data_IF_595464069243
#
_entry.id   IF_595464069243
#
_cell.length_a   1.000
_cell.length_b   1.000
_cell.length_c   1.000
_cell.angle_alpha   90.00
_cell.angle_beta   90.00
_cell.angle_gamma   90.00
#
_symmetry.space_group_name_H-M   'P 1'
#
loop_
_entity.id
_entity.type
_entity.pdbx_description
1 polymer ?
#
# COMPACT_ATOMS: atom_id res chain seq x y z
N UNK A 1 -116.04 -47.14 15.63
CA UNK A 1 -116.04 -46.76 14.51
C UNK A 1 -115.16 -45.43 14.99
N UNK A 2 -115.44 -44.63 15.39
CA UNK A 2 -114.37 -43.39 15.11
C UNK A 2 -112.74 -43.38 15.62
N UNK A 3 -112.35 -44.34 16.11
CA UNK A 3 -111.32 -44.50 16.81
C UNK A 3 -110.00 -44.86 15.66
N UNK A 4 -110.63 -45.81 14.80
CA UNK A 4 -109.94 -46.40 13.39
C UNK A 4 -109.53 -44.92 12.53
N UNK A 5 -110.44 -44.61 11.88
CA UNK A 5 -110.84 -43.43 11.14
C UNK A 5 -109.62 -42.65 11.66
N UNK A 6 -109.73 -41.91 13.04
CA UNK A 6 -108.66 -41.05 13.43
C UNK A 6 -107.23 -41.45 13.19
N UNK A 7 -106.79 -43.03 13.49
CA UNK A 7 -105.80 -43.62 13.61
C UNK A 7 -105.10 -43.74 12.24
N UNK A 8 -106.07 -43.67 10.87
CA UNK A 8 -106.15 -44.10 9.95
C UNK A 8 -105.53 -42.62 9.13
N UNK A 9 -106.34 -41.55 9.59
CA UNK A 9 -105.81 -40.13 9.09
C UNK A 9 -104.59 -39.54 10.00
N UNK A 10 -104.46 -40.27 10.88
CA UNK A 10 -102.66 -39.50 11.56
C UNK A 10 -101.76 -40.66 11.07
N UNK A 11 -101.89 -41.54 10.28
CA UNK A 11 -101.56 -42.28 9.48
C UNK A 11 -100.48 -41.79 8.03
N UNK A 12 -101.82 -41.19 7.49
CA UNK A 12 -101.84 -40.29 6.58
C UNK A 12 -101.28 -39.44 6.78
N UNK A 13 -101.39 -38.31 7.15
CA UNK A 13 -100.66 -37.09 7.71
C UNK A 13 -99.09 -37.37 7.83
N UNK A 14 -99.13 -38.77 8.75
CA UNK A 14 -97.62 -39.19 8.42
C UNK A 14 -96.68 -39.50 8.02
N UNK A 15 -97.08 -40.03 6.97
CA UNK A 15 -96.74 -40.62 5.04
C UNK A 15 -96.59 -39.37 4.65
N UNK A 16 -97.31 -38.74 4.53
CA UNK A 16 -97.34 -37.50 3.74
C UNK A 16 -95.81 -36.42 4.56
N UNK A 17 -96.11 -36.49 5.75
CA UNK A 17 -94.80 -35.47 6.42
C UNK A 17 -93.40 -36.53 5.98
N UNK A 18 -93.51 -37.29 6.27
CA UNK A 18 -92.00 -38.20 5.77
C UNK A 18 -91.91 -38.27 3.93
N UNK A 19 -92.96 -38.01 3.22
CA UNK A 19 -92.44 -38.12 1.88
C UNK A 19 -92.02 -36.41 1.37
N UNK A 20 -92.48 -35.85 2.21
CA UNK A 20 -92.36 -34.39 1.90
C UNK A 20 -90.53 -34.12 2.72
N UNK A 21 -90.50 -34.83 3.55
CA UNK A 21 -88.78 -34.91 4.11
C UNK A 21 -88.02 -35.35 3.37
N UNK A 22 -88.01 -36.79 2.75
CA UNK A 22 -87.27 -37.60 2.09
C UNK A 22 -87.34 -36.68 0.64
N UNK A 23 -88.17 -36.06 0.32
CA UNK A 23 -88.27 -35.10 -0.88
C UNK A 23 -87.08 -33.69 -0.66
N UNK A 24 -87.20 -33.72 0.78
CA UNK A 24 -86.13 -32.60 1.11
C UNK A 24 -84.70 -32.83 0.96
N UNK A 25 -84.29 -34.43 1.98
CA UNK A 25 -83.51 -34.74 1.80
C UNK A 25 -82.96 -34.98 0.32
N UNK A 26 -83.57 -35.63 -0.91
CA UNK A 26 -83.10 -35.50 -1.54
C UNK A 26 -82.53 -34.67 -2.42
N UNK A 27 -83.04 -33.36 -2.27
CA UNK A 27 -83.17 -31.99 -2.76
C UNK A 27 -81.52 -31.47 -2.51
N UNK A 28 -81.44 -32.22 -0.95
CA UNK A 28 -80.29 -31.70 -0.40
C UNK A 28 -79.17 -32.39 -0.63
N UNK A 29 -79.56 -33.37 -1.13
CA UNK A 29 -78.49 -34.29 -1.47
C UNK A 29 -78.01 -34.18 -2.91
N UNK A 30 -78.85 -33.84 -4.04
CA UNK A 30 -78.28 -33.26 -5.01
C UNK A 30 -77.66 -32.43 -5.09
N UNK A 31 -77.84 -31.16 -4.37
CA UNK A 31 -77.18 -29.93 -3.89
C UNK A 31 -75.91 -30.41 -3.67
N UNK A 32 -75.78 -30.94 -2.74
CA UNK A 32 -74.67 -31.57 -2.33
C UNK A 32 -73.56 -32.16 -2.88
N UNK A 33 -73.98 -33.06 -3.70
CA UNK A 33 -73.34 -33.96 -5.09
C UNK A 33 -72.91 -32.24 -6.25
N UNK A 34 -73.90 -31.89 -6.31
CA UNK A 34 -73.30 -30.52 -7.36
C UNK A 34 -72.29 -29.84 -7.10
N UNK A 35 -72.34 -29.45 -5.30
CA UNK A 35 -70.68 -29.05 -5.03
C UNK A 35 -69.65 -29.99 -4.75
N UNK A 36 -70.27 -30.90 -4.47
CA UNK A 36 -68.75 -31.60 -4.40
C UNK A 36 -67.94 -31.60 -6.11
N UNK A 37 -69.23 -32.08 -6.94
CA UNK A 37 -68.81 -31.81 -8.31
C UNK A 37 -67.88 -30.58 -8.60
N UNK A 38 -68.38 -29.79 -8.23
CA UNK A 38 -67.83 -28.23 -8.42
C UNK A 38 -65.90 -28.13 -7.81
N UNK A 39 -66.28 -28.72 -6.80
CA UNK A 39 -64.94 -28.50 -5.82
C UNK A 39 -64.12 -29.22 -6.43
N UNK A 40 -64.55 -30.64 -6.97
CA UNK A 40 -63.39 -31.61 -7.69
C UNK A 40 -63.04 -30.88 -9.01
N UNK A 41 -63.69 -30.37 -9.85
CA UNK A 41 -63.68 -29.35 -10.89
C UNK A 41 -62.41 -28.30 -10.82
N UNK A 42 -62.60 -27.81 -9.48
CA UNK A 42 -62.16 -26.63 -9.02
C UNK A 42 -60.65 -27.30 -8.37
N UNK A 43 -60.31 -28.60 -7.94
CA UNK A 43 -59.01 -29.30 -7.67
C UNK A 43 -58.03 -29.54 -8.77
N UNK A 44 -59.13 -29.90 -9.39
CA UNK A 44 -58.47 -30.56 -10.99
C UNK A 44 -57.49 -28.88 -11.52
N UNK A 45 -58.48 -28.10 -11.66
CA UNK A 45 -57.79 -27.00 -12.50
C UNK A 45 -56.53 -26.70 -11.31
N UNK A 46 -56.77 -26.14 -10.25
CA UNK A 46 -55.33 -26.02 -8.84
C UNK A 46 -54.21 -27.00 -9.03
N UNK A 47 -54.73 -28.37 -9.58
CA UNK A 47 -53.62 -29.00 -9.67
C UNK A 47 -53.06 -29.16 -10.83
N UNK A 48 -53.90 -28.67 -12.26
CA UNK A 48 -52.89 -28.55 -13.31
C UNK A 48 -51.88 -27.01 -13.42
N UNK A 49 -52.90 -25.99 -12.35
CA UNK A 49 -52.01 -25.00 -12.57
C UNK A 49 -50.47 -24.72 -11.55
N UNK A 50 -50.76 -26.08 -9.76
CA UNK A 50 -49.78 -26.23 -9.67
C UNK A 50 -48.47 -26.92 -10.44
N UNK A 51 -48.84 -27.60 -11.36
CA UNK A 51 -47.79 -28.87 -12.18
C UNK A 51 -47.33 -28.08 -12.72
N UNK A 52 -48.05 -27.18 -13.82
CA UNK A 52 -47.23 -25.72 -14.57
C UNK A 52 -46.32 -24.76 -14.04
N UNK A 53 -46.87 -24.39 -12.88
CA UNK A 53 -46.53 -23.28 -12.03
C UNK A 53 -44.97 -23.87 -11.21
N UNK A 54 -44.43 -25.25 -11.23
CA UNK A 54 -43.69 -25.67 -10.95
C UNK A 54 -42.54 -26.49 -12.08
N UNK A 55 -43.31 -26.81 -13.26
CA UNK A 55 -42.19 -26.42 -14.33
C UNK A 55 -41.91 -25.26 -14.66
N UNK A 56 -42.38 -24.16 -14.80
CA UNK A 56 -42.15 -23.07 -14.94
C UNK A 56 -40.48 -22.64 -14.34
N UNK A 57 -41.22 -22.65 -12.71
CA UNK A 57 -39.70 -22.54 -11.51
C UNK A 57 -38.89 -23.53 -12.20
N UNK A 58 -38.44 -24.54 -12.58
CA UNK A 58 -37.45 -25.43 -12.65
C UNK A 58 -36.73 -24.73 -14.16
N UNK A 59 -37.38 -24.62 -14.84
CA UNK A 59 -37.11 -23.29 -16.19
C UNK A 59 -36.10 -22.79 -15.89
N UNK A 60 -36.88 -21.60 -14.78
CA UNK A 60 -36.57 -20.42 -14.57
C UNK A 60 -35.06 -20.88 -13.74
N UNK A 61 -35.02 -21.85 -12.81
CA UNK A 61 -33.68 -22.17 -12.03
C UNK A 61 -32.61 -22.81 -13.10
N UNK A 62 -33.22 -23.38 -14.25
CA UNK A 62 -32.07 -23.98 -15.05
C UNK A 62 -31.45 -22.52 -15.92
N UNK A 63 -32.26 -21.69 -16.55
CA UNK A 63 -31.91 -20.59 -16.42
C UNK A 63 -31.10 -19.78 -16.05
N UNK A 64 -31.34 -19.48 -14.98
CA UNK A 64 -30.64 -18.42 -13.75
C UNK A 64 -29.25 -19.12 -13.83
N UNK A 65 -29.13 -20.94 -13.78
CA UNK A 65 -27.98 -21.55 -13.42
C UNK A 65 -26.78 -21.73 -14.98
N UNK A 66 -27.70 -21.67 -16.35
CA UNK A 66 -26.85 -21.21 -16.92
C UNK A 66 -26.24 -19.86 -17.62
N UNK A 67 -27.15 -18.72 -16.98
CA UNK A 67 -26.58 -17.77 -17.10
C UNK A 67 -25.67 -17.31 -15.95
N UNK A 68 -25.54 -17.80 -14.39
CA UNK A 68 -24.39 -17.60 -13.49
C UNK A 68 -23.09 -18.48 -14.37
N UNK A 69 -23.38 -19.23 -15.11
CA UNK A 69 -22.38 -20.25 -15.68
C UNK A 69 -21.69 -19.32 -17.05
N UNK A 70 -22.26 -18.96 -17.46
CA UNK A 70 -22.34 -17.61 -18.45
C UNK A 70 -21.07 -16.25 -18.22
N UNK A 71 -21.65 -15.63 -16.93
CA UNK A 71 -21.22 -15.17 -16.51
C UNK A 71 -19.73 -15.12 -15.67
N UNK A 72 -19.65 -16.21 -14.77
CA UNK A 72 -18.34 -16.67 -14.43
C UNK A 72 -17.12 -16.86 -15.28
N UNK A 73 -17.67 -17.18 -16.76
CA UNK A 73 -16.82 -17.70 -18.09
C UNK A 73 -16.60 -16.45 -18.30
N UNK A 74 -17.34 -15.21 -18.44
CA UNK A 74 -16.61 -14.03 -18.96
C UNK A 74 -15.72 -13.52 -17.90
N UNK A 75 -15.49 -13.34 -16.97
CA UNK A 75 -15.01 -13.19 -15.65
C UNK A 75 -13.47 -13.31 -15.98
N UNK A 76 -13.55 -15.06 -15.74
CA UNK A 76 -12.54 -15.77 -16.09
C UNK A 76 -11.26 -15.12 -17.36
N UNK A 77 -12.25 -15.29 -18.67
CA UNK A 77 -11.47 -14.69 -19.68
C UNK A 77 -10.95 -13.22 -19.73
N UNK A 78 -11.54 -12.07 -18.81
CA UNK A 78 -11.30 -10.79 -18.65
C UNK A 78 -10.19 -10.78 -18.04
N UNK A 79 -10.18 -11.88 -16.57
CA UNK A 79 -8.96 -11.68 -15.59
C UNK A 79 -7.63 -12.30 -16.53
N UNK A 80 -8.12 -13.46 -17.45
CA UNK A 80 -6.87 -13.91 -18.75
C UNK A 80 -6.62 -12.87 -19.38
N UNK A 81 -7.61 -12.24 -19.96
CA UNK A 81 -7.38 -10.47 -20.65
C UNK A 81 -6.21 -9.48 -20.19
N UNK A 82 -6.31 -9.61 -19.09
CA UNK A 82 -5.99 -8.13 -17.88
C UNK A 82 -4.50 -8.86 -18.06
N UNK A 83 -4.53 -9.99 -17.11
CA UNK A 83 -3.10 -10.83 -17.16
C UNK A 83 -2.49 -10.47 -18.73
N UNK A 84 -3.14 -11.07 -19.43
CA UNK A 84 -1.97 -11.01 -20.83
C UNK A 84 -2.07 -9.52 -21.15
N UNK A 85 -2.69 -8.38 -21.40
CA UNK A 85 -2.59 -6.96 -21.10
C UNK A 85 -1.57 -6.43 -20.41
N UNK A 86 -1.58 -7.18 -19.14
CA UNK A 86 -0.28 -6.89 -18.28
C UNK A 86 1.11 -7.36 -18.72
N UNK A 87 1.33 -8.66 -19.00
CA UNK A 87 2.04 -9.15 -19.77
C UNK A 87 2.64 -8.01 -20.84
N UNK A 88 1.73 -8.18 -21.84
CA UNK A 88 2.43 -7.50 -23.36
C UNK A 88 2.98 -6.30 -22.89
N UNK A 89 2.61 -4.87 -21.94
CA UNK A 89 2.68 -3.82 -21.87
C UNK A 89 4.41 -3.83 -21.25
N UNK A 90 4.54 -5.14 -20.16
CA UNK A 90 5.75 -4.84 -19.69
C UNK A 90 6.72 -5.40 -20.44
N UNK A 91 6.35 -6.61 -21.32
CA UNK A 91 7.17 -7.04 -22.67
C UNK A 91 7.61 -5.80 -23.43
N UNK A 92 6.40 -5.11 -23.85
CA UNK A 92 6.29 -3.92 -24.74
C UNK A 92 7.70 -3.06 -23.87
N UNK A 93 7.51 -2.41 -22.63
CA UNK A 93 8.20 -1.71 -22.13
C UNK A 93 9.76 -2.03 -22.14
N UNK A 94 9.52 -3.00 -21.43
CA UNK A 94 11.22 -3.76 -21.09
C UNK A 94 12.13 -4.03 -22.95
N UNK A 95 11.48 -3.93 -23.83
CA UNK A 95 11.29 -3.95 -24.85
C UNK A 95 12.85 -2.28 -25.65
N UNK A 96 11.36 -1.34 -25.14
CA UNK A 96 12.04 -0.17 -25.10
C UNK A 96 12.27 0.63 -24.46
N UNK A 97 12.94 -0.09 -23.65
CA UNK A 97 13.78 0.62 -22.48
C UNK A 97 15.18 -0.48 -22.63
N UNK A 98 15.62 -1.62 -23.04
CA UNK A 98 16.97 -2.32 -23.31
C UNK A 98 17.08 -1.61 -24.96
N UNK A 99 16.47 -0.85 -25.49
CA UNK A 99 16.55 -0.36 -27.05
C UNK A 99 17.10 1.19 -26.79
N UNK A 100 16.96 1.72 -25.16
CA UNK A 100 17.61 3.07 -24.93
C UNK A 100 16.05 4.27 -25.61
N UNK A 101 15.04 3.44 -25.92
CA UNK A 101 13.79 4.48 -26.30
C UNK A 101 12.81 5.04 -25.21
N UNK A 102 13.09 4.39 -24.24
CA UNK A 102 12.44 4.87 -23.22
C UNK A 102 13.49 5.15 -22.39
N UNK A 103 13.17 5.83 -20.97
CA UNK A 103 13.91 5.61 -19.36
C UNK A 103 12.80 4.81 -19.10
N UNK A 104 13.37 3.36 -17.81
CA UNK A 104 12.05 2.73 -17.45
C UNK A 104 12.01 3.49 -16.09
N UNK A 105 10.96 3.71 -15.87
CA UNK A 105 10.95 4.50 -14.11
C UNK A 105 10.50 3.05 -13.30
N UNK A 106 11.47 3.11 -12.58
CA UNK A 106 11.49 2.34 -11.83
C UNK A 106 11.77 3.07 -9.74
N UNK A 107 11.34 2.39 -9.54
CA UNK A 107 11.40 2.81 -7.96
C UNK A 107 12.37 2.16 -7.64
N UNK A 108 13.31 3.40 -6.86
CA UNK A 108 15.10 3.27 -6.11
C UNK A 108 15.06 1.88 -5.23
N UNK A 109 15.38 1.09 -4.95
CA UNK A 109 15.47 -0.03 -4.28
C UNK A 109 16.08 0.88 -2.42
N UNK A 110 15.49 0.50 -1.26
CA UNK A 110 15.97 0.71 -0.17
C UNK A 110 17.78 1.13 0.19
N UNK A 111 18.50 0.50 -0.77
CA UNK A 111 20.17 0.76 -0.45
C UNK A 111 20.11 1.94 -1.55
N UNK A 112 19.47 2.00 -2.56
CA UNK A 112 19.52 3.00 -3.62
C UNK A 112 19.03 4.42 -3.30
N UNK A 113 17.90 4.36 -2.82
CA UNK A 113 17.77 5.53 -2.02
C UNK A 113 18.21 6.22 -1.03
N UNK A 114 19.05 4.95 -0.08
CA UNK A 114 19.91 5.54 1.31
C UNK A 114 21.54 6.28 0.72
N UNK A 115 21.73 5.57 -0.61
CA UNK A 115 22.65 6.24 -1.12
C UNK A 115 21.75 7.47 -1.92
N UNK A 116 21.41 7.14 -2.52
CA UNK A 116 21.13 8.47 -3.36
C UNK A 116 20.59 9.92 -2.39
N UNK A 117 20.37 9.98 -0.85
CA UNK A 117 20.00 10.80 0.21
C UNK A 117 21.38 11.34 0.23
N UNK A 118 22.10 10.34 0.87
CA UNK A 118 23.62 10.55 1.11
C UNK A 118 24.22 11.43 0.45
N UNK A 119 24.11 11.28 -1.10
CA UNK A 119 25.28 12.00 -2.55
C UNK A 119 24.14 13.16 -2.57
N UNK A 120 22.94 13.00 -2.34
CA UNK A 120 22.35 14.40 -2.51
C UNK A 120 22.69 15.51 -1.57
N UNK A 121 22.66 14.96 -0.61
CA UNK A 121 22.71 15.95 0.41
C UNK A 121 24.18 16.31 0.75
N UNK A 122 24.54 15.95 0.07
CA UNK A 122 26.52 16.11 0.18
C UNK A 122 26.68 15.70 1.60
N UNK A 123 26.77 14.33 2.07
CA UNK A 123 27.43 14.27 3.73
C UNK A 123 28.37 13.98 4.08
N UNK A 124 28.99 13.36 2.28
CA UNK A 124 30.49 12.73 2.59
C UNK A 124 31.23 13.64 4.07
N UNK A 125 31.54 14.99 3.90
CA UNK A 125 32.50 15.76 4.45
C UNK A 125 32.13 15.80 5.91
N UNK A 126 30.72 16.00 6.37
CA UNK A 126 30.29 15.53 7.58
C UNK A 126 30.94 14.25 8.19
N UNK A 127 30.39 13.39 7.22
CA UNK A 127 30.77 12.08 8.29
C UNK A 127 31.78 11.65 8.20
N UNK A 128 32.99 11.93 7.08
CA UNK A 128 34.46 11.18 7.22
C UNK A 128 34.81 12.40 8.64
N UNK A 129 34.66 14.17 8.55
CA UNK A 129 35.29 14.94 9.67
C UNK A 129 34.45 14.35 11.27
N UNK A 130 33.67 13.12 11.18
CA UNK A 130 33.33 12.71 12.12
C UNK A 130 34.07 11.62 12.70
N UNK A 131 34.43 10.88 11.68
CA UNK A 131 35.42 9.31 11.67
C UNK A 131 36.88 9.91 11.79
N UNK A 132 37.05 11.13 11.36
CA UNK A 132 38.81 11.12 11.80
C UNK A 132 38.69 12.04 12.96
N UNK A 133 38.14 12.27 13.73
CA UNK A 133 37.84 12.85 15.33
C UNK A 133 37.65 11.80 16.23
N UNK A 134 36.89 10.44 15.95
CA UNK A 134 36.61 9.48 16.83
C UNK A 134 37.94 8.63 16.15
N UNK A 135 38.74 8.43 15.34
CA UNK A 135 39.92 7.80 14.82
C UNK A 135 40.89 8.10 16.12
N UNK A 136 41.06 9.93 15.87
CA UNK A 136 41.95 10.71 16.29
C UNK A 136 41.99 10.03 18.35
N UNK A 137 40.22 10.33 18.66
CA UNK A 137 40.44 9.85 20.10
C UNK A 137 40.76 8.01 20.11
N UNK A 138 40.19 6.94 19.15
CA UNK A 138 40.82 6.02 19.88
C UNK A 138 42.27 5.59 19.49
N UNK A 139 42.93 6.35 18.85
CA UNK A 139 44.34 6.60 19.44
C UNK A 139 44.99 7.44 20.39
N UNK A 140 44.17 8.27 20.64
CA UNK A 140 45.38 8.92 21.82
C UNK A 140 44.61 8.01 23.09
N UNK A 141 43.65 6.98 23.29
CA UNK A 141 43.40 6.10 24.27
C UNK A 141 43.97 5.10 24.70
N UNK A 142 44.59 4.51 22.81
CA UNK A 142 45.59 3.10 22.50
C UNK A 142 46.93 3.59 23.22
N UNK A 143 47.31 4.79 22.89
CA UNK A 143 48.24 5.36 23.08
C UNK A 143 48.53 5.80 24.61
N UNK A 144 47.54 6.38 25.26
CA UNK A 144 47.37 6.30 26.70
C UNK A 144 47.32 4.89 27.71
N UNK A 145 46.72 3.75 26.77
CA UNK A 145 46.77 2.24 27.57
C UNK A 145 48.02 1.57 27.36
N UNK A 146 49.17 1.99 26.27
CA UNK A 146 50.51 1.50 26.31
C UNK A 146 51.17 2.17 27.33
N UNK A 147 51.23 3.08 27.18
CA UNK A 147 52.02 4.19 28.53
C UNK A 147 51.76 3.91 29.93
N UNK A 148 50.56 3.16 30.18
CA UNK A 148 49.74 2.65 31.84
C UNK A 148 50.74 1.34 31.29
N UNK A 149 50.82 0.46 30.50
CA UNK A 149 50.67 -0.78 30.77
C UNK A 149 53.04 -1.22 30.71
N UNK A 150 53.19 0.10 30.11
CA UNK A 150 54.77 0.13 30.07
C UNK A 150 55.77 0.72 31.42
N UNK A 151 54.62 1.01 32.34
CA UNK A 151 54.91 1.41 33.69
C UNK A 151 55.03 0.47 35.03
N UNK A 152 55.01 -0.92 34.33
CA UNK A 152 54.98 -1.86 35.31
C UNK A 152 56.19 -2.97 35.24
N UNK A 153 57.10 -2.58 33.80
CA UNK A 153 58.27 -3.28 34.06
C UNK A 153 59.77 -2.32 34.27
N UNK A 154 60.06 -2.54 35.24
CA UNK A 154 61.15 -1.49 35.55
C UNK A 154 62.74 -2.31 34.45
N UNK A 155 63.01 -1.15 34.01
CA UNK A 155 63.89 -0.97 33.61
C UNK A 155 64.40 0.53 32.61
N UNK A 156 65.19 0.98 32.72
CA UNK A 156 65.59 2.34 31.95
C UNK A 156 66.00 2.28 30.66
N UNK A 157 65.94 2.67 29.42
CA UNK A 157 65.91 3.39 28.20
C UNK A 157 65.24 4.50 27.96
N UNK A 158 66.19 5.60 27.95
CA UNK A 158 65.73 7.01 27.45
C UNK A 158 64.55 7.30 26.48
N UNK A 159 63.68 7.34 26.26
CA UNK A 159 62.89 8.27 25.72
C UNK A 159 63.30 9.08 24.47
N UNK A 160 62.52 7.89 23.71
CA UNK A 160 61.65 8.90 22.19
C UNK A 160 60.47 8.02 22.46
N UNK A 161 59.16 8.97 23.16
CA UNK A 161 57.51 8.63 23.26
C UNK A 161 56.99 9.03 22.00
N UNK A 162 57.63 9.34 20.88
CA UNK A 162 57.18 9.35 20.04
C UNK A 162 56.84 7.82 19.04
N UNK A 163 56.03 7.65 19.39
CA UNK A 163 55.44 6.28 18.74
C UNK A 163 55.29 6.65 17.07
N UNK A 164 55.84 6.29 15.97
CA UNK A 164 55.47 6.96 15.14
C UNK A 164 54.10 6.69 14.67
N UNK A 165 52.94 8.06 13.79
CA UNK A 165 52.20 7.90 13.20
C UNK A 165 51.85 6.88 12.13
N UNK A 166 51.14 6.14 12.47
CA UNK A 166 51.18 5.46 11.32
C UNK A 166 50.93 5.76 9.99
N UNK A 167 51.72 4.54 9.42
CA UNK A 167 51.45 5.24 7.83
C UNK A 167 50.26 5.55 6.98
N UNK A 168 50.91 6.73 5.97
CA UNK A 168 49.57 7.25 6.05
C UNK A 168 48.53 6.54 5.18
N UNK A 169 48.97 4.99 4.85
CA UNK A 169 47.96 4.14 3.74
C UNK A 169 47.16 3.79 5.01
N UNK A 170 47.85 2.98 6.41
CA UNK A 170 47.09 2.52 7.42
C UNK A 170 45.95 3.85 7.66
N UNK A 171 46.45 4.89 8.04
CA UNK A 171 45.66 5.74 8.73
C UNK A 171 44.33 5.81 8.17
N UNK A 172 44.71 5.99 6.49
CA UNK A 172 43.24 6.02 5.73
C UNK A 172 42.42 5.52 5.50
N UNK A 173 42.59 3.88 6.01
CA UNK A 173 42.01 2.69 5.49
C UNK A 173 41.39 2.51 7.12
N UNK A 174 41.95 2.53 8.02
CA UNK A 174 41.16 2.63 9.74
C UNK A 174 40.27 3.97 9.72
N UNK A 175 40.47 5.31 8.86
CA UNK A 175 39.26 6.10 8.92
C UNK A 175 38.33 5.65 7.95
N UNK A 176 38.95 5.06 6.71
CA UNK A 176 37.89 4.16 5.71
C UNK A 176 36.93 3.11 6.42
N UNK A 177 37.35 2.48 7.16
CA UNK A 177 36.32 1.55 8.72
C UNK A 177 35.40 2.16 9.02
N UNK A 178 35.99 3.12 10.01
CA UNK A 178 35.26 3.86 10.49
C UNK A 178 34.12 4.28 9.99
N UNK A 179 34.12 5.15 8.79
CA UNK A 179 33.33 5.95 8.08
C UNK A 179 32.31 4.78 7.11
N UNK A 180 32.87 3.61 6.86
CA UNK A 180 31.94 2.52 6.45
C UNK A 180 31.07 2.12 7.69
N UNK A 181 31.48 2.17 9.37
CA UNK A 181 30.68 1.47 9.85
C UNK A 181 29.94 2.60 10.37
N UNK A 182 29.79 3.89 10.21
CA UNK A 182 28.73 4.72 10.33
C UNK A 182 27.76 4.70 9.32
N UNK A 183 28.28 4.51 7.89
CA UNK A 183 27.31 4.83 7.20
C UNK A 183 26.58 3.26 7.33
N UNK A 184 26.49 2.05 6.93
CA UNK A 184 26.22 0.81 7.36
C UNK A 184 25.08 1.00 8.23
N UNK A 185 25.59 1.45 9.50
CA UNK A 185 24.42 2.30 10.12
C UNK A 185 23.36 3.20 9.89
N UNK A 186 23.64 3.74 9.26
CA UNK A 186 22.81 4.48 8.72
C UNK A 186 22.23 4.45 7.91
N UNK A 187 22.61 3.36 6.67
CA UNK A 187 22.19 2.66 5.18
C UNK A 187 20.48 2.06 5.99
N UNK A 188 21.39 0.88 7.13
CA UNK A 188 20.86 0.11 7.84
C UNK A 188 19.26 0.56 8.14
N UNK A 189 19.20 1.79 8.77
CA UNK A 189 17.63 2.44 9.32
C UNK A 189 16.90 2.62 8.17
N UNK A 190 17.63 3.30 6.91
CA UNK A 190 16.71 3.26 5.87
C UNK A 190 16.14 1.87 5.58
N UNK A 191 17.26 0.78 5.07
CA UNK A 191 16.65 -0.18 4.45
C UNK A 191 15.82 -0.85 5.48
N UNK A 192 15.89 -0.93 6.72
CA UNK A 192 14.93 -1.37 7.71
C UNK A 192 13.44 -0.79 6.92
N UNK A 193 13.13 0.30 7.35
CA UNK A 193 12.00 1.42 6.92
C UNK A 193 11.31 0.98 5.45
N UNK A 194 12.31 0.97 4.49
CA UNK A 194 12.30 0.88 2.96
C UNK A 194 12.49 -0.45 2.64
N UNK A 195 12.33 -1.40 2.95
CA UNK A 195 12.52 -2.77 2.90
C UNK A 195 10.99 -3.32 2.66
N UNK A 196 10.96 -4.26 1.38
CA UNK A 196 9.92 -4.71 0.71
C UNK A 196 8.88 -5.73 2.31
N UNK A 197 7.63 -5.97 2.54
CA UNK A 197 7.39 -6.09 3.33
C UNK A 197 7.61 -8.00 2.91
N UNK A 198 7.38 -8.77 4.01
CA UNK A 198 7.53 -9.99 4.33
C UNK A 198 6.70 -10.99 3.24
N UNK A 199 7.08 -11.36 2.43
CA UNK A 199 6.28 -12.22 1.07
C UNK A 199 5.85 -11.71 -0.22
N UNK A 200 6.37 -10.09 0.24
CA UNK A 200 6.19 -9.09 -1.65
C UNK A 200 7.14 -9.13 -2.82
N UNK A 201 7.43 -9.10 -3.76
CA UNK A 201 8.48 -9.49 -4.64
C UNK A 201 9.29 -7.38 -4.69
N UNK A 202 10.50 -7.89 -4.30
CA UNK A 202 11.18 -6.33 -4.25
C UNK A 202 11.50 -5.56 -4.92
N UNK A 203 10.87 -5.99 -6.25
CA UNK A 203 10.24 -4.92 -7.38
C UNK A 203 9.48 -4.08 -7.47
N UNK A 204 8.36 -4.13 -6.38
CA UNK A 204 6.96 -3.45 -5.91
C UNK A 204 7.42 -2.42 -5.34
N UNK A 205 6.90 -1.32 -5.87
CA UNK A 205 6.94 0.21 -4.97
C UNK A 205 5.78 0.06 -4.00
N UNK A 206 6.54 0.21 -2.91
CA UNK A 206 5.53 0.13 -1.54
C UNK A 206 5.27 1.86 -1.21
N UNK A 207 4.15 2.25 -1.07
CA UNK A 207 3.75 3.94 -0.52
C UNK A 207 2.90 3.48 0.74
N UNK A 208 3.87 3.38 2.15
CA UNK A 208 3.25 3.09 3.43
C UNK A 208 2.90 4.11 4.52
N UNK A 209 2.20 4.26 5.34
CA UNK A 209 2.08 5.19 6.03
C UNK A 209 3.39 5.04 7.04
N UNK A 210 3.91 4.41 7.46
CA UNK A 210 5.11 4.17 8.06
C UNK A 210 6.24 4.83 7.65
N UNK A 211 6.44 4.91 6.02
CA UNK A 211 7.51 5.24 5.28
C UNK A 211 6.80 6.86 5.58
N UNK A 212 5.74 7.48 5.08
CA UNK A 212 5.64 8.61 4.77
C UNK A 212 5.80 9.69 6.36
N UNK A 213 4.99 8.84 7.41
CA UNK A 213 5.55 9.16 8.56
C UNK A 213 6.90 9.45 8.92
N UNK A 214 7.34 8.85 8.56
CA UNK A 214 8.95 8.82 9.33
C UNK A 214 9.35 9.64 8.15
N UNK A 215 9.47 10.23 6.76
CA UNK A 215 9.53 11.40 5.64
C UNK A 215 8.91 12.51 6.63
N UNK A 216 8.11 12.22 7.21
CA UNK A 216 7.41 13.60 8.02
C UNK A 216 8.06 13.67 9.27
N UNK A 217 8.43 13.06 10.03
CA UNK A 217 8.96 13.18 11.31
C UNK A 217 10.43 12.99 11.99
N UNK A 218 10.80 12.14 10.76
CA UNK A 218 12.28 11.76 11.13
C UNK A 218 13.47 13.21 11.31
N UNK A 219 13.96 13.12 12.63
CA UNK A 219 14.59 14.12 13.14
C UNK A 219 16.16 13.90 12.62
N UNK A 220 16.11 12.52 12.17
CA UNK A 220 17.43 11.81 11.60
C UNK A 220 18.08 12.79 10.06
N UNK A 221 16.27 12.44 9.20
CA UNK A 221 16.66 13.59 8.16
C UNK A 221 16.67 15.11 8.41
N UNK A 222 16.32 15.67 9.18
CA UNK A 222 16.05 17.13 9.54
C UNK A 222 17.51 17.37 10.05
N UNK A 223 17.89 16.39 10.96
CA UNK A 223 19.31 16.70 11.50
C UNK A 223 20.80 16.55 10.54
N UNK A 224 20.26 15.77 8.51
CA UNK A 224 21.10 16.01 7.61
C UNK A 224 21.21 17.15 6.60
N UNK A 225 19.84 18.13 6.83
CA UNK A 225 19.29 19.22 5.88
C UNK A 225 19.73 20.48 6.69
N UNK A 226 19.93 19.90 7.65
CA UNK A 226 20.59 21.19 8.54
C UNK A 226 22.20 21.59 8.13
N UNK A 227 22.47 23.00 8.09
CA UNK A 227 24.02 23.54 7.97
C UNK A 227 25.15 22.59 8.34
N UNK A 228 25.81 21.82 7.77
CA UNK A 228 26.85 21.04 8.42
C UNK A 228 27.92 21.41 7.83
N UNK A 229 29.08 20.98 8.03
CA UNK A 229 30.42 21.04 7.66
C UNK A 229 30.51 20.81 5.96
N UNK A 230 30.36 21.53 5.04
CA UNK A 230 30.51 20.99 3.72
C UNK A 230 29.56 20.21 2.68
N UNK A 231 28.07 20.42 3.92
CA UNK A 231 26.75 19.82 2.83
C UNK A 231 26.13 20.61 2.19
N UNK A 232 25.40 20.22 1.42
CA UNK A 232 24.30 20.54 0.60
C UNK A 232 24.00 22.34 1.44
N UNK A 233 23.45 22.34 2.32
CA UNK A 233 22.93 23.07 2.80
C UNK A 233 23.46 24.34 3.61
N UNK A 234 24.79 23.79 4.47
CA UNK A 234 26.27 24.91 4.70
C UNK A 234 26.73 25.32 3.32
N UNK A 235 26.78 24.81 1.99
CA UNK A 235 27.07 25.65 0.55
C UNK A 235 26.28 26.45 0.29
N UNK A 236 25.22 26.54 -0.05
CA UNK A 236 23.89 27.57 -0.31
C UNK A 236 23.47 28.55 0.45
N UNK A 237 23.47 28.17 2.10
CA UNK A 237 22.68 29.30 2.96
C UNK A 237 23.35 30.93 2.75
N UNK A 238 24.49 30.97 2.22
CA UNK A 238 25.50 32.21 2.23
C UNK A 238 25.18 32.58 0.74
N UNK A 239 24.90 31.74 -0.49
CA UNK A 239 24.66 32.05 -1.76
C UNK A 239 23.32 33.62 -1.79
N UNK A 240 23.89 34.73 -2.23
CA UNK A 240 22.68 35.57 -2.30
C UNK A 240 21.69 35.53 -3.58
N UNK A 241 22.18 35.05 -4.50
CA UNK A 241 20.93 34.48 -5.95
C UNK A 241 20.57 33.68 -5.45
N UNK A 242 19.34 33.79 -5.18
CA UNK A 242 18.01 32.69 -5.31
C UNK A 242 17.95 31.97 -6.82
N UNK A 243 18.00 32.26 -7.66
CA UNK A 243 18.26 31.57 -9.15
C UNK A 243 18.94 30.72 -9.47
N UNK A 244 20.34 30.97 -8.67
CA UNK A 244 21.74 30.06 -9.12
C UNK A 244 21.62 29.21 -7.69
N UNK A 245 20.87 29.02 -6.27
CA UNK A 245 20.13 28.48 -5.10
C UNK A 245 19.42 27.33 -5.84
N UNK A 246 18.51 27.98 -6.10
CA UNK A 246 17.22 27.06 -7.01
C UNK A 246 17.97 25.80 -7.93
N UNK A 247 18.84 26.87 -8.89
CA UNK A 247 19.74 25.58 -9.95
C UNK A 247 20.10 24.09 -9.41
N UNK A 248 21.21 24.98 -8.28
CA UNK A 248 21.76 24.01 -7.41
C UNK A 248 21.09 23.03 -7.05
N UNK A 249 19.73 23.15 -5.89
CA UNK A 249 19.12 22.23 -5.21
C UNK A 249 18.63 21.04 -6.48
N UNK A 250 18.23 21.43 -7.51
CA UNK A 250 17.41 20.86 -8.19
C UNK A 250 18.52 19.82 -9.12
N UNK A 251 19.77 20.36 -9.27
CA UNK A 251 20.73 19.67 -9.80
C UNK A 251 21.08 18.78 -8.72
N UNK A 252 21.50 18.97 -7.67
CA UNK A 252 22.08 18.37 -6.51
C UNK A 252 21.19 17.15 -6.00
N UNK A 253 20.00 17.36 -6.27
CA UNK A 253 18.77 16.40 -5.54
C UNK A 253 18.39 15.42 -6.31
N UNK A 254 17.44 16.38 -7.59
CA UNK A 254 17.07 16.02 -9.10
C UNK A 254 18.11 15.61 -10.34
N UNK A 255 19.03 16.08 -10.50
CA UNK A 255 20.11 15.36 -11.17
C UNK A 255 19.87 16.24 -12.34
N UNK A 256 19.00 17.33 -12.83
CA UNK A 256 18.06 18.00 -13.74
C UNK A 256 18.45 19.29 -13.11
N UNK A 257 17.96 20.06 -14.58
CA UNK A 257 17.70 21.78 -14.38
C UNK A 257 16.36 21.94 -13.90
N UNK A 258 15.90 22.78 -13.30
CA UNK A 258 14.75 23.28 -13.31
C UNK A 258 13.90 23.64 -13.86
N UNK A 259 12.65 23.55 -14.24
CA UNK A 259 11.29 23.70 -15.28
C UNK A 259 11.27 25.56 -14.83
N UNK A 260 10.70 26.34 -15.86
CA UNK A 260 10.31 27.39 -15.46
C UNK A 260 9.61 27.69 -14.72
N UNK A 261 8.34 27.12 -14.18
CA UNK A 261 7.38 27.00 -12.56
C UNK A 261 8.04 26.82 -11.89
N UNK A 262 9.03 25.64 -11.73
CA UNK A 262 9.70 24.79 -10.39
C UNK A 262 10.77 26.51 -10.28
N UNK A 263 11.18 26.89 -10.94
CA UNK A 263 12.34 28.16 -10.95
C UNK A 263 11.87 29.32 -10.10
N UNK A 264 10.86 29.68 -10.53
CA UNK A 264 9.77 30.90 -9.95
C UNK A 264 9.23 30.69 -8.79
N UNK A 265 8.84 28.89 -8.51
CA UNK A 265 7.98 29.13 -7.00
C UNK A 265 9.17 28.81 -6.29
N UNK A 266 10.42 28.02 -6.48
CA UNK A 266 11.29 28.17 -5.62
C UNK A 266 12.16 29.47 -4.83
N UNK A 267 12.46 30.37 -6.14
CA UNK A 267 12.68 31.64 -6.01
C UNK A 267 11.94 32.55 -5.20
N UNK A 268 10.78 33.08 -5.64
CA UNK A 268 9.38 33.71 -4.89
C UNK A 268 9.06 32.93 -3.13
N UNK A 269 9.56 31.86 -3.21
CA UNK A 269 9.54 31.21 -1.78
C UNK A 269 10.85 31.64 -1.27
N UNK A 270 11.95 30.88 -1.63
CA UNK A 270 13.21 31.72 -0.79
C UNK A 270 13.43 33.33 -0.83
N UNK A 271 12.51 34.35 -1.82
CA UNK A 271 12.46 35.67 -1.55
C UNK A 271 12.00 35.95 -0.03
N UNK A 272 10.50 35.27 0.01
CA UNK A 272 9.13 35.62 0.81
C UNK A 272 10.00 35.01 2.52
N UNK A 273 10.88 34.33 2.60
CA UNK A 273 11.68 33.31 4.02
C UNK A 273 12.90 33.90 4.16
N UNK A 274 13.61 35.73 2.90
CA UNK A 274 14.60 36.17 3.49
C UNK A 274 14.87 36.02 5.04
N UNK A 275 14.56 36.44 5.72
CA UNK A 275 14.66 36.78 7.36
C UNK A 275 15.21 35.46 7.75
N UNK A 276 15.07 34.55 7.25
CA UNK A 276 15.41 32.87 7.77
C UNK A 276 15.76 32.34 6.46
N UNK A 277 16.88 32.99 5.57
CA UNK A 277 17.11 31.82 4.61
C UNK A 277 17.65 30.75 4.45
N UNK A 278 18.17 30.37 5.96
CA UNK A 278 18.99 28.70 6.34
C UNK A 278 17.81 27.88 6.63
N UNK A 279 16.57 28.49 7.23
CA UNK A 279 15.20 27.89 7.50
C UNK A 279 14.72 27.60 5.75
N UNK A 280 14.29 28.50 4.99
CA UNK A 280 14.06 28.56 3.77
C UNK A 280 14.82 27.65 2.43
N UNK A 281 16.17 27.81 2.62
CA UNK A 281 16.91 26.38 2.10
C UNK A 281 16.87 24.99 2.31
N UNK A 282 16.88 25.01 3.48
CA UNK A 282 16.34 23.83 4.18
C UNK A 282 15.06 23.30 4.29
N UNK A 283 13.88 24.12 3.94
CA UNK A 283 12.83 23.46 3.59
C UNK A 283 12.35 23.25 2.19
N UNK A 284 13.18 23.84 1.42
CA UNK A 284 13.15 23.37 -0.30
C UNK A 284 13.96 21.89 0.00
N UNK A 285 15.30 21.88 0.46
CA UNK A 285 15.91 20.54 0.36
C UNK A 285 15.03 19.17 0.62
N UNK A 286 14.61 19.47 1.51
CA UNK A 286 13.53 18.32 2.44
C UNK A 286 12.13 18.80 1.45
N UNK A 287 11.67 19.21 0.63
CA UNK A 287 10.54 19.15 -0.26
C UNK A 287 11.22 18.60 -1.50
N UNK A 288 12.51 18.38 -1.81
CA UNK A 288 12.82 17.89 -2.96
C UNK A 288 13.17 16.02 -2.80
N UNK A 289 13.62 16.40 -1.43
CA UNK A 289 13.99 14.91 -1.03
C UNK A 289 12.95 14.19 -0.86
N UNK A 290 11.96 14.76 -0.45
CA UNK A 290 10.78 13.71 -0.19
C UNK A 290 9.63 13.89 -0.87
N UNK A 291 9.68 14.64 -2.07
CA UNK A 291 9.30 14.09 -3.71
C UNK A 291 9.33 12.72 -3.66
N UNK A 292 8.11 12.44 -5.08
CA UNK A 292 7.81 11.41 -5.64
C UNK A 292 8.92 11.31 -6.39
N UNK A 293 9.53 12.31 -7.29
CA UNK A 293 10.35 12.15 -8.48
C UNK A 293 11.68 11.54 -7.93
N UNK A 294 12.03 11.85 -6.64
CA UNK A 294 13.22 11.48 -5.94
C UNK A 294 13.38 10.08 -5.18
N UNK A 295 12.15 9.31 -5.48
CA UNK A 295 12.19 7.52 -5.20
C UNK A 295 12.19 7.20 -6.24
N UNK A 296 12.54 7.86 -7.58
CA UNK A 296 12.27 6.89 -8.94
C UNK A 296 13.84 7.51 -9.42
N UNK A 297 14.35 6.36 -10.48
CA UNK A 297 15.27 6.81 -11.19
C UNK A 297 14.93 7.51 -12.43
N UNK A 298 15.63 9.05 -12.60
CA UNK A 298 15.23 10.05 -13.34
C UNK A 298 16.23 10.34 -14.51
#
# INVERSE_FOLDING_TARGET
DETLEAAFQRLEKRRQELTVASANLQSQIESVQTEIHQDQQEFSRLRETLTATNTNKRELLQRRDLAIQTVDRIRNRLDEAEIEQQRTHNRLRRSLSSRFVVGNLRALSAEQLAASIFQALELEPRFRSEAEAEWEKQRKEQLAKEASQQKTDDDAAANDSSQPDPDPATRAQEIAAIYEGKLSSVRNNIVKLYAALPASPQDVFHATVDQALFMSNAGQIQSWIEPSRGNLADRLRNDENDTSVAQQLYLSILSRVPTPEELTTTTDYLQSAANDRQQAVQDVIWSLVTSVEFRFNH
#
